data_IF_863870851455
#
_entry.id   IF_863870851455
#
_cell.length_a   1.000
_cell.length_b   1.000
_cell.length_c   1.000
_cell.angle_alpha   90.00
_cell.angle_beta   90.00
_cell.angle_gamma   90.00
#
_symmetry.space_group_name_H-M   'P 1'
#
loop_
_entity.id
_entity.type
_entity.pdbx_description
1 polymer ?
#
# COMPACT_ATOMS: atom_id res chain seq x y z
N UNK A 1 9.96 -50.54 -62.85
CA UNK A 1 8.73 -49.54 -61.87
C UNK A 1 9.04 -49.29 -61.15
N UNK A 2 9.76 -47.75 -60.67
CA UNK A 2 10.21 -47.19 -59.40
C UNK A 2 9.24 -46.47 -58.85
N UNK A 3 8.63 -46.85 -57.77
CA UNK A 3 7.37 -45.92 -57.06
C UNK A 3 8.17 -45.04 -55.86
N UNK A 4 7.73 -43.47 -56.33
CA UNK A 4 8.31 -42.61 -55.46
C UNK A 4 7.22 -42.36 -54.73
N UNK A 5 7.72 -42.55 -53.32
CA UNK A 5 6.71 -42.36 -52.10
C UNK A 5 7.23 -40.64 -51.98
N UNK A 6 6.23 -39.99 -51.98
CA UNK A 6 6.08 -38.52 -51.54
C UNK A 6 5.83 -38.14 -50.03
N UNK A 7 6.85 -38.12 -49.12
CA UNK A 7 6.38 -37.94 -47.87
C UNK A 7 5.89 -36.38 -47.25
N UNK A 8 4.51 -36.18 -46.70
CA UNK A 8 4.37 -34.73 -46.49
C UNK A 8 4.57 -34.61 -45.16
N UNK A 9 5.56 -33.12 -44.69
CA UNK A 9 5.83 -33.08 -43.68
C UNK A 9 5.18 -31.93 -43.32
N UNK A 10 4.45 -32.50 -42.25
CA UNK A 10 3.07 -31.91 -41.60
C UNK A 10 3.93 -30.66 -40.62
N UNK A 11 3.73 -29.58 -40.65
CA UNK A 11 4.44 -28.56 -39.54
C UNK A 11 3.60 -28.15 -38.56
N UNK A 12 3.56 -28.64 -37.65
CA UNK A 12 3.07 -28.51 -36.60
C UNK A 12 3.71 -27.00 -35.90
N UNK A 13 2.92 -25.87 -36.40
CA UNK A 13 2.71 -24.56 -35.81
C UNK A 13 2.74 -24.81 -34.15
N UNK A 14 3.27 -24.29 -33.33
CA UNK A 14 2.80 -24.22 -32.04
C UNK A 14 2.34 -22.83 -31.81
N UNK A 15 1.31 -22.52 -31.64
CA UNK A 15 0.41 -21.58 -31.54
C UNK A 15 1.22 -21.26 -29.75
N UNK A 16 2.50 -20.32 -29.80
CA UNK A 16 2.43 -19.74 -28.03
C UNK A 16 1.27 -18.81 -27.63
N UNK A 17 0.57 -19.32 -26.98
CA UNK A 17 -0.70 -18.62 -26.81
C UNK A 17 0.47 -17.57 -25.46
N UNK A 18 0.13 -16.26 -26.21
CA UNK A 18 0.45 -15.32 -24.80
C UNK A 18 -0.23 -15.22 -23.44
N UNK A 19 0.35 -15.78 -22.76
CA UNK A 19 -0.43 -15.93 -21.38
C UNK A 19 -0.90 -14.52 -20.71
N UNK A 20 -1.92 -13.73 -21.01
CA UNK A 20 -2.29 -12.83 -19.95
C UNK A 20 -1.54 -12.44 -18.82
N UNK A 21 -0.84 -11.25 -18.65
CA UNK A 21 -0.62 -10.86 -17.43
C UNK A 21 -1.55 -10.84 -16.37
N UNK A 22 -1.17 -11.19 -15.22
CA UNK A 22 -2.14 -10.92 -14.29
C UNK A 22 -3.04 -9.42 -14.10
N UNK A 23 -4.34 -9.64 -13.55
CA UNK A 23 -4.83 -8.29 -13.37
C UNK A 23 -5.42 -8.14 -12.14
N UNK A 24 -4.53 -8.18 -10.76
CA UNK A 24 -5.18 -8.35 -9.77
C UNK A 24 -4.12 -7.41 -8.29
N UNK A 25 -4.89 -7.55 -7.43
CA UNK A 25 -4.26 -7.20 -5.92
C UNK A 25 -4.04 -7.88 -5.01
N UNK A 26 -3.00 -8.57 -4.61
CA UNK A 26 -2.80 -9.83 -3.76
C UNK A 26 -2.94 -9.15 -2.20
N UNK A 27 -3.45 -9.59 -1.51
CA UNK A 27 -2.87 -9.16 0.06
C UNK A 27 -1.86 -10.12 0.77
N UNK A 28 -0.68 -9.46 1.14
CA UNK A 28 0.37 -10.23 1.56
C UNK A 28 0.31 -10.40 3.01
N UNK A 29 -0.15 -9.37 3.76
CA UNK A 29 0.39 -8.74 5.31
C UNK A 29 -1.22 -8.18 5.68
N UNK A 30 -1.80 -8.82 6.33
CA UNK A 30 -3.03 -8.13 6.69
C UNK A 30 -3.85 -8.80 8.41
N UNK A 31 -3.98 -8.45 9.39
CA UNK A 31 -4.37 -9.05 10.48
C UNK A 31 -5.71 -9.75 10.44
N UNK A 32 -6.68 -9.86 8.78
CA UNK A 32 -7.91 -10.53 8.67
C UNK A 32 -7.13 -11.74 7.63
N UNK A 33 -7.95 -12.35 7.06
CA UNK A 33 -8.04 -13.57 6.30
C UNK A 33 -8.50 -14.72 6.32
N UNK A 34 -8.91 -15.47 5.50
CA UNK A 34 -9.41 -16.94 5.59
C UNK A 34 -8.82 -17.78 6.05
N UNK A 35 -9.05 -18.81 7.09
CA UNK A 35 -7.82 -19.82 7.55
C UNK A 35 -7.39 -20.63 6.26
N UNK A 36 -5.96 -20.63 6.82
CA UNK A 36 -4.76 -20.97 5.73
C UNK A 36 -3.50 -21.06 6.15
N UNK A 37 -2.57 -21.56 5.81
CA UNK A 37 -0.71 -21.24 6.13
C UNK A 37 -0.47 -20.27 6.25
N UNK A 38 -1.31 -19.27 5.85
CA UNK A 38 -0.48 -17.52 6.09
C UNK A 38 -0.61 -16.95 7.57
N UNK A 39 0.40 -16.31 7.60
CA UNK A 39 0.19 -15.62 9.21
C UNK A 39 -0.50 -14.06 8.73
N UNK A 40 -1.51 -14.18 10.10
CA UNK A 40 -2.15 -12.81 10.33
C UNK A 40 -1.06 -12.20 11.44
N UNK A 41 -1.01 -10.67 11.09
CA UNK A 41 -0.83 -9.84 12.01
C UNK A 41 -1.01 -8.08 11.87
N UNK A 42 -1.24 -7.80 12.67
CA UNK A 42 -1.28 -6.05 12.49
C UNK A 42 -0.33 -5.55 11.19
N UNK A 43 -0.61 -4.68 10.36
CA UNK A 43 -0.23 -4.11 9.18
C UNK A 43 -0.83 -4.49 8.24
N UNK A 44 -0.26 -4.01 6.96
CA UNK A 44 -0.54 -4.18 5.57
C UNK A 44 0.18 -4.43 4.68
N UNK A 45 0.32 -5.36 3.91
CA UNK A 45 1.13 -5.33 2.25
C UNK A 45 0.06 -5.74 1.02
N UNK A 46 0.36 -5.51 -0.40
CA UNK A 46 -0.42 -5.89 -1.30
C UNK A 46 0.67 -6.13 -2.22
N UNK A 47 0.63 -7.20 -3.24
CA UNK A 47 1.13 -7.13 -4.49
C UNK A 47 -0.20 -6.53 -5.62
N UNK A 48 0.45 -5.81 -6.27
CA UNK A 48 -0.55 -5.23 -7.77
C UNK A 48 0.17 -5.97 -9.17
N UNK A 49 -0.84 -6.56 -9.77
CA UNK A 49 0.12 -7.05 -10.59
C UNK A 49 -1.21 -6.57 -11.93
N UNK A 50 -0.53 -5.62 -12.90
CA UNK A 50 -1.50 -5.14 -13.88
C UNK A 50 -0.26 -4.33 -15.01
N UNK A 51 -1.02 -4.82 -16.40
CA UNK A 51 -0.72 -4.05 -17.12
C UNK A 51 0.86 -4.61 -17.48
N UNK A 52 1.13 -5.65 -16.76
CA UNK A 52 2.77 -6.14 -17.10
C UNK A 52 3.54 -5.65 -15.76
N UNK A 53 2.94 -4.57 -15.15
CA UNK A 53 3.91 -4.37 -14.45
C UNK A 53 4.02 -4.96 -12.47
N UNK A 54 4.96 -4.87 -11.66
CA UNK A 54 4.41 -5.57 -10.58
C UNK A 54 4.91 -4.87 -9.48
N UNK A 55 4.19 -4.56 -8.59
CA UNK A 55 4.41 -3.15 -7.84
C UNK A 55 3.48 -3.71 -6.21
N UNK A 56 5.15 -3.73 -5.10
CA UNK A 56 4.45 -4.02 -3.81
C UNK A 56 3.88 -3.07 -3.23
N UNK A 57 2.88 -2.70 -3.09
CA UNK A 57 2.22 -1.87 -1.66
C UNK A 57 2.28 -2.02 -0.35
N UNK A 58 3.08 -1.43 0.14
CA UNK A 58 3.82 -1.87 2.02
C UNK A 58 4.22 -3.16 2.12
N UNK A 59 4.85 -3.04 3.67
CA UNK A 59 5.71 -4.14 3.99
C UNK A 59 5.18 -4.66 4.95
N UNK A 60 4.17 -4.47 5.82
CA UNK A 60 3.94 -5.29 6.78
C UNK A 60 4.44 -4.51 8.46
N UNK A 61 4.34 -5.41 9.24
CA UNK A 61 5.03 -4.78 10.49
C UNK A 61 5.85 -5.49 11.42
N UNK A 62 5.70 -7.13 10.74
CA UNK A 62 7.23 -7.73 11.29
C UNK A 62 7.69 -8.14 10.16
N UNK A 63 8.77 -8.20 9.59
CA UNK A 63 10.08 -8.73 8.63
C UNK A 63 9.32 -10.59 8.07
N UNK A 64 9.57 -10.93 9.57
CA UNK A 64 9.72 -12.38 9.56
C UNK A 64 8.45 -13.06 8.95
N UNK A 65 7.45 -12.54 9.30
CA UNK A 65 5.69 -12.71 9.04
C UNK A 65 5.97 -12.78 7.61
N UNK A 66 5.85 -11.31 7.14
CA UNK A 66 6.07 -10.77 6.05
C UNK A 66 7.10 -11.88 4.67
N UNK A 67 8.09 -12.65 5.17
CA UNK A 67 9.11 -13.03 4.64
C UNK A 67 8.13 -14.84 4.79
N UNK A 68 7.52 -14.91 5.01
CA UNK A 68 7.09 -16.13 5.11
C UNK A 68 5.64 -15.99 4.43
N UNK A 69 5.01 -15.09 4.92
CA UNK A 69 3.84 -15.18 3.63
C UNK A 69 4.26 -14.89 2.17
N UNK A 70 5.18 -13.71 1.49
CA UNK A 70 5.47 -14.02 0.32
C UNK A 70 5.97 -15.17 -0.43
N UNK A 71 6.89 -16.07 0.67
CA UNK A 71 7.36 -17.37 0.45
C UNK A 71 6.21 -18.26 -0.07
N UNK A 72 5.13 -18.55 1.18
CA UNK A 72 4.33 -18.98 0.82
C UNK A 72 3.50 -19.00 -0.17
N UNK A 73 3.01 -17.79 -0.91
CA UNK A 73 2.37 -16.92 -1.81
C UNK A 73 3.23 -17.25 -3.29
N UNK A 74 4.36 -17.28 -3.00
CA UNK A 74 5.00 -17.62 -4.12
C UNK A 74 5.36 -16.68 -4.97
N UNK A 75 5.45 -15.20 -4.22
CA UNK A 75 6.09 -14.22 -5.05
C UNK A 75 7.44 -13.71 -4.65
N UNK A 76 7.86 -13.84 -5.77
CA UNK A 76 9.61 -13.15 -6.24
C UNK A 76 9.50 -11.86 -6.08
N UNK A 77 10.15 -11.02 -5.20
CA UNK A 77 10.27 -9.65 -4.74
C UNK A 77 11.55 -9.15 -5.83
N UNK A 78 11.68 -9.99 -6.53
CA UNK A 78 13.81 -9.34 -6.99
C UNK A 78 12.93 -9.36 -8.38
N UNK A 79 11.55 -9.27 -8.52
CA UNK A 79 11.07 -8.74 -10.06
C UNK A 79 10.46 -7.90 -9.76
N UNK A 80 10.08 -6.96 -8.86
CA UNK A 80 9.22 -5.70 -8.55
C UNK A 80 9.45 -5.08 -8.92
N UNK A 81 8.78 -3.67 -10.04
CA UNK A 81 9.44 -2.47 -10.72
C UNK A 81 9.40 -1.76 -10.26
N UNK A 82 8.12 -1.51 -8.78
CA UNK A 82 8.58 -0.39 -8.03
C UNK A 82 8.11 -1.14 -6.39
N UNK A 83 8.43 -0.40 -5.83
CA UNK A 83 7.62 -0.37 -3.88
C UNK A 83 7.02 1.19 -3.96
N UNK A 84 5.57 0.95 -3.17
CA UNK A 84 5.03 1.82 -2.39
C UNK A 84 4.68 2.37 -0.75
N UNK A 85 5.37 3.06 0.00
CA UNK A 85 5.29 2.99 0.80
C UNK A 85 4.38 4.31 0.88
N UNK A 86 3.02 3.84 1.93
CA UNK A 86 2.08 4.57 1.86
C UNK A 86 2.11 5.78 2.94
N UNK A 87 2.90 4.97 4.23
CA UNK A 87 3.58 6.25 5.05
C UNK A 87 4.61 5.81 6.02
N UNK A 88 4.77 6.81 7.33
CA UNK A 88 5.73 6.61 8.17
C UNK A 88 5.46 4.91 9.02
N UNK A 89 4.23 4.70 9.34
CA UNK A 89 3.91 3.80 10.50
C UNK A 89 4.74 2.54 10.07
N UNK A 90 5.40 1.73 11.95
CA UNK A 90 6.02 0.84 11.36
C UNK A 90 5.49 -0.26 10.58
N UNK A 91 3.94 -0.80 10.46
CA UNK A 91 2.99 -1.50 10.60
C UNK A 91 2.79 -1.65 8.95
N UNK A 92 3.63 -0.93 8.38
CA UNK A 92 3.64 -0.61 6.90
C UNK A 92 4.83 -1.04 6.13
N UNK A 93 5.69 -0.75 7.13
CA UNK A 93 7.43 -0.23 6.51
C UNK A 93 8.41 -1.00 6.82
N UNK A 94 7.90 -1.96 8.59
CA UNK A 94 9.24 -2.86 8.61
C UNK A 94 9.73 -3.96 8.29
N UNK A 95 8.95 -4.89 6.72
CA UNK A 95 8.90 -5.55 6.29
C UNK A 95 10.02 -5.15 5.61
N UNK A 96 10.50 -3.62 4.74
CA UNK A 96 11.64 -3.05 4.24
C UNK A 96 12.91 -3.76 4.61
N UNK A 97 13.45 -4.06 5.69
CA UNK A 97 14.76 -4.92 5.85
C UNK A 97 14.92 -6.40 5.42
N UNK A 98 13.60 -7.07 4.68
CA UNK A 98 13.65 -8.64 4.22
C UNK A 98 13.49 -7.71 2.81
N UNK A 99 12.97 -7.03 2.06
CA UNK A 99 12.45 -6.44 1.27
C UNK A 99 13.75 -5.63 0.55
N UNK A 100 14.38 -5.10 1.04
CA UNK A 100 16.19 -4.45 0.49
C UNK A 100 17.59 -5.83 0.80
N UNK A 101 17.14 -6.70 1.38
CA UNK A 101 17.95 -8.25 1.27
C UNK A 101 18.16 -8.70 0.15
N UNK A 102 16.59 -8.94 -0.17
CA UNK A 102 16.16 -9.82 -1.73
C UNK A 102 16.54 -8.71 -2.93
N UNK A 103 15.99 -7.30 -2.95
CA UNK A 103 15.87 -6.26 -4.05
C UNK A 103 16.59 -4.99 -3.42
N UNK A 104 18.35 -4.74 -3.50
CA UNK A 104 18.36 -3.60 -2.50
C UNK A 104 18.31 -2.37 -3.63
N UNK A 105 17.95 -2.70 -4.67
CA UNK A 105 18.21 -1.72 -5.87
C UNK A 105 16.45 -1.15 -6.08
N UNK A 106 15.78 -1.95 -5.89
CA UNK A 106 14.03 -1.43 -6.11
C UNK A 106 13.75 0.16 -5.70
N UNK A 107 13.26 0.80 -6.71
CA UNK A 107 12.43 2.21 -6.57
C UNK A 107 11.18 2.05 -5.42
N UNK A 108 11.94 3.02 -4.38
CA UNK A 108 10.64 2.80 -3.59
C UNK A 108 10.19 4.03 -3.59
N UNK A 109 9.19 4.11 -4.11
CA UNK A 109 7.88 5.66 -3.67
C UNK A 109 7.41 5.68 -2.17
N UNK A 110 7.55 7.02 -1.37
CA UNK A 110 7.23 7.21 -0.24
C UNK A 110 6.52 8.80 -0.31
N UNK A 111 5.92 9.64 0.58
CA UNK A 111 6.09 10.70 0.85
C UNK A 111 6.89 11.80 1.81
N UNK A 112 6.64 12.39 1.58
CA UNK A 112 7.91 13.18 2.43
C UNK A 112 7.68 13.15 3.89
N UNK A 113 8.35 12.20 4.42
CA UNK A 113 8.36 12.25 5.81
C UNK A 113 9.61 11.72 6.11
N UNK A 114 10.09 12.02 7.49
CA UNK A 114 11.21 12.06 8.34
C UNK A 114 11.86 11.01 8.61
N UNK A 115 10.83 9.77 8.95
CA UNK A 115 11.30 8.20 9.12
C UNK A 115 11.67 7.89 8.36
N UNK A 116 11.53 8.43 7.00
CA UNK A 116 12.54 7.43 5.75
C UNK A 116 13.50 8.37 5.77
N UNK A 117 13.49 9.51 6.00
CA UNK A 117 15.44 10.24 5.43
C UNK A 117 15.39 10.89 6.99
N UNK A 118 16.42 11.53 7.19
CA UNK A 118 17.47 11.87 8.42
C UNK A 118 16.43 13.39 8.54
N UNK A 119 15.77 13.40 9.51
CA UNK A 119 14.78 14.49 9.76
C UNK A 119 15.24 15.34 10.56
N UNK A 120 15.60 16.80 10.51
CA UNK A 120 15.86 17.57 11.54
C UNK A 120 14.52 17.85 12.60
N UNK A 121 14.92 17.12 13.42
CA UNK A 121 13.76 17.70 14.59
C UNK A 121 14.05 19.43 15.19
N UNK A 122 12.99 20.05 15.76
CA UNK A 122 12.89 21.43 16.29
C UNK A 122 13.57 21.90 17.14
N UNK A 123 14.85 22.70 16.71
CA UNK A 123 15.42 23.38 18.28
C UNK A 123 14.59 23.14 19.55
N UNK A 124 13.63 23.55 19.46
CA UNK A 124 12.43 23.59 20.84
C UNK A 124 12.16 22.45 21.51
N UNK A 125 12.47 21.46 20.72
CA UNK A 125 12.17 19.76 21.47
C UNK A 125 13.73 19.93 22.48
N UNK A 126 14.50 20.52 22.18
CA UNK A 126 15.93 20.51 23.40
C UNK A 126 16.11 21.49 24.14
N UNK A 127 14.69 22.41 24.28
CA UNK A 127 15.10 23.82 24.84
C UNK A 127 15.55 23.63 26.24
N UNK A 128 16.42 24.00 26.52
CA UNK A 128 17.45 24.35 28.32
C UNK A 128 16.50 25.14 29.10
N UNK A 129 16.44 23.74 30.26
CA UNK A 129 15.92 24.18 31.50
C UNK A 129 17.35 24.57 32.05
N UNK A 130 17.58 26.04 32.24
CA UNK A 130 18.79 26.19 33.07
C UNK A 130 18.97 25.77 34.39
N UNK A 131 18.18 25.58 35.54
CA UNK A 131 18.16 25.66 36.62
C UNK A 131 17.71 24.19 37.12
N UNK A 132 18.01 23.19 36.18
CA UNK A 132 18.26 21.94 36.07
C UNK A 132 19.45 20.80 36.34
N UNK A 133 19.60 20.01 37.22
CA UNK A 133 20.90 19.18 37.26
C UNK A 133 21.38 19.08 35.93
N UNK A 134 22.65 18.52 35.37
CA UNK A 134 23.20 18.28 34.24
C UNK A 134 22.53 16.49 34.14
N UNK A 135 22.45 15.63 34.69
CA UNK A 135 21.78 14.94 34.28
C UNK A 135 20.50 14.77 34.55
N UNK A 136 19.63 15.60 34.44
CA UNK A 136 18.38 16.23 34.03
C UNK A 136 17.71 16.29 32.98
N UNK A 137 19.26 17.35 32.09
CA UNK A 137 19.08 17.86 31.02
C UNK A 137 19.45 16.62 29.71
N UNK A 138 19.30 17.28 28.29
CA UNK A 138 19.37 16.68 27.28
C UNK A 138 20.99 16.84 26.84
N UNK A 139 21.44 15.97 26.66
CA UNK A 139 23.06 15.57 26.62
C UNK A 139 23.83 16.38 27.45
N UNK A 140 23.48 15.64 28.80
CA UNK A 140 23.84 17.02 29.79
C UNK A 140 24.36 18.01 29.95
N UNK A 141 23.43 19.32 28.87
CA UNK A 141 22.97 20.19 29.05
C UNK A 141 23.91 20.77 27.60
N UNK A 142 24.58 19.90 26.71
CA UNK A 142 25.15 20.68 25.77
C UNK A 142 24.62 19.65 24.50
N UNK A 143 23.46 19.85 24.31
CA UNK A 143 22.67 19.46 22.92
C UNK A 143 23.49 19.59 21.22
N UNK A 144 23.52 18.90 20.90
CA UNK A 144 24.07 19.15 18.96
C UNK A 144 23.34 20.62 18.76
N UNK A 145 24.12 20.71 17.68
CA UNK A 145 23.80 21.61 16.96
C UNK A 145 22.48 21.73 15.96
N UNK A 146 22.37 20.12 15.06
CA UNK A 146 21.35 19.63 14.73
C UNK A 146 21.15 18.27 15.58
N UNK A 147 19.92 17.87 15.50
CA UNK A 147 19.48 16.39 16.51
C UNK A 147 18.97 16.07 14.87
N UNK A 148 19.13 14.92 14.96
CA UNK A 148 18.35 14.14 13.98
C UNK A 148 17.32 12.71 14.13
N UNK A 149 16.59 12.89 13.66
CA UNK A 149 15.19 12.26 14.33
C UNK A 149 14.78 10.73 13.11
N UNK A 150 14.42 9.97 13.84
CA UNK A 150 14.10 8.70 13.12
C UNK A 150 15.07 7.57 12.35
N UNK A 151 14.70 7.13 12.12
CA UNK A 151 15.80 5.30 11.44
C UNK A 151 15.92 5.77 9.75
N UNK A 152 16.56 6.51 9.59
CA UNK A 152 16.28 6.50 8.28
C UNK A 152 16.97 4.84 7.49
N UNK A 153 16.47 4.72 6.70
CA UNK A 153 16.38 3.57 5.47
C UNK A 153 17.16 3.56 4.18
N UNK A 154 18.32 3.86 5.26
CA UNK A 154 19.62 4.70 4.18
C UNK A 154 20.35 3.94 3.06
N UNK A 155 19.96 2.39 2.93
CA UNK A 155 19.97 1.19 2.01
C UNK A 155 18.79 1.83 0.51
N UNK A 156 17.74 2.22 1.27
CA UNK A 156 16.43 2.40 0.38
C UNK A 156 16.60 3.32 -1.10
N UNK A 157 16.50 2.98 -1.64
CA UNK A 157 16.32 3.88 -3.05
C UNK A 157 14.86 4.54 -3.04
N UNK A 158 14.69 5.73 -2.24
CA UNK A 158 13.65 6.48 -2.26
C UNK A 158 13.30 7.40 -3.40
N UNK A 159 12.16 7.98 -4.19
CA UNK A 159 11.73 8.88 -4.81
C UNK A 159 10.65 9.27 -3.76
N UNK A 160 10.35 10.79 -3.66
CA UNK A 160 9.67 10.94 -2.93
C UNK A 160 8.56 11.46 -4.03
N UNK A 161 7.68 11.58 -3.28
CA UNK A 161 6.41 12.14 -3.99
C UNK A 161 5.34 13.33 -2.98
N UNK A 162 5.45 14.26 -3.53
CA UNK A 162 4.99 15.29 -2.65
C UNK A 162 3.63 15.86 -3.09
N UNK A 163 2.98 15.31 -4.77
CA UNK A 163 1.19 15.64 -5.03
C UNK A 163 0.88 14.57 -5.92
N UNK A 164 -0.45 14.62 -6.48
CA UNK A 164 -0.35 13.29 -7.56
C UNK A 164 0.16 13.71 -8.51
N UNK A 165 0.93 12.42 -9.40
CA UNK A 165 1.89 12.09 -10.23
C UNK A 165 1.85 10.80 -10.69
N UNK A 166 1.69 10.56 -12.28
CA UNK A 166 2.00 9.46 -12.68
C UNK A 166 3.25 8.99 -12.87
N UNK A 167 3.56 7.90 -12.32
CA UNK A 167 4.64 7.20 -12.34
C UNK A 167 4.86 6.62 -12.86
N UNK A 168 3.92 5.13 -13.64
CA UNK A 168 3.67 4.61 -14.73
C UNK A 168 2.95 5.22 -16.41
N UNK A 169 2.80 4.59 -17.02
CA UNK A 169 1.78 4.72 -17.81
C UNK A 169 0.48 4.25 -17.17
N UNK A 170 -0.66 4.80 -16.73
CA UNK A 170 -1.73 4.47 -16.22
C UNK A 170 -2.01 3.95 -14.53
N UNK A 171 -0.69 4.75 -13.56
CA UNK A 171 -0.18 4.08 -12.02
C UNK A 171 -0.19 5.38 -11.90
N UNK A 172 -1.02 5.86 -10.74
CA UNK A 172 -0.41 7.52 -10.22
C UNK A 172 -0.46 7.65 -8.85
N UNK A 173 0.71 7.69 -8.31
CA UNK A 173 0.83 7.83 -7.19
C UNK A 173 -0.18 9.52 -6.30
N UNK A 174 -0.92 9.07 -5.52
CA UNK A 174 -1.93 10.43 -5.00
C UNK A 174 -1.41 10.19 -3.53
N UNK A 175 -0.92 12.04 -3.42
CA UNK A 175 -0.17 11.94 -2.25
C UNK A 175 -1.68 12.99 -1.63
N UNK A 176 -2.05 12.40 0.37
CA UNK A 176 -3.02 13.57 0.70
C UNK A 176 -2.48 13.90 2.00
N UNK A 177 -2.70 14.56 2.70
CA UNK A 177 -2.31 15.04 4.22
C UNK A 177 -3.39 15.00 5.16
N UNK A 178 -3.21 14.55 6.62
CA UNK A 178 -4.25 14.20 7.22
C UNK A 178 -4.43 15.29 8.22
N UNK A 179 -5.10 15.67 8.38
CA UNK A 179 -5.55 17.01 9.55
C UNK A 179 -6.53 16.38 10.50
N UNK A 180 -6.51 15.17 11.05
CA UNK A 180 -6.76 14.31 11.83
C UNK A 180 -6.18 14.48 13.31
N UNK A 181 -7.09 14.23 14.73
CA UNK A 181 -6.07 14.34 15.40
C UNK A 181 -5.05 13.35 15.62
N UNK A 182 -4.02 13.20 16.12
CA UNK A 182 -3.00 12.30 16.68
C UNK A 182 -2.16 11.54 15.09
N UNK A 183 -2.60 12.39 13.65
CA UNK A 183 -2.25 12.40 12.61
C UNK A 183 -1.49 13.27 11.93
N UNK A 184 -1.79 14.62 13.11
CA UNK A 184 -2.00 15.78 12.24
C UNK A 184 -0.72 15.87 11.26
N UNK A 185 -0.71 16.37 10.11
CA UNK A 185 -0.08 16.59 8.93
C UNK A 185 0.91 14.94 8.30
N UNK A 186 0.60 14.43 8.60
CA UNK A 186 1.48 13.10 8.38
C UNK A 186 0.58 13.36 7.04
N UNK A 187 1.96 12.75 5.99
CA UNK A 187 1.50 12.86 4.56
C UNK A 187 1.40 10.95 3.94
N UNK A 188 0.09 10.72 2.93
CA UNK A 188 0.01 9.41 3.01
C UNK A 188 -0.20 9.39 1.27
N UNK A 189 0.36 8.67 0.68
CA UNK A 189 0.68 8.12 -0.25
C UNK A 189 0.07 7.08 -0.87
N UNK A 190 -1.15 7.08 -1.51
CA UNK A 190 -1.94 6.23 -2.20
C UNK A 190 -1.94 5.77 -3.71
N UNK A 191 -2.18 4.01 -4.14
CA UNK A 191 -1.52 3.66 -5.74
C UNK A 191 -2.76 4.19 -6.08
N UNK A 192 -2.91 4.83 -7.67
CA UNK A 192 -4.03 4.29 -8.29
C UNK A 192 -3.56 3.61 -9.46
N UNK A 193 -4.64 2.86 -10.51
CA UNK A 193 -4.20 2.60 -11.63
C UNK A 193 -5.32 2.83 -12.58
N UNK A 194 -5.23 2.94 -13.33
CA UNK A 194 -6.36 3.26 -14.46
C UNK A 194 -6.16 1.92 -15.17
N UNK A 195 -7.97 1.16 -14.96
CA UNK A 195 -8.44 0.32 -15.69
C UNK A 195 -9.48 0.72 -16.84
N UNK A 196 -9.68 0.00 -17.52
CA UNK A 196 -10.73 0.07 -18.75
C UNK A 196 -12.51 0.07 -17.88
N UNK A 197 -12.50 0.29 -16.60
CA UNK A 197 -14.03 0.27 -15.79
C UNK A 197 -13.80 1.18 -15.22
N UNK A 198 -12.88 2.01 -14.72
CA UNK A 198 -12.38 3.03 -14.16
C UNK A 198 -11.23 2.89 -13.31
N UNK A 199 -10.85 3.81 -11.79
CA UNK A 199 -9.78 3.27 -11.25
C UNK A 199 -9.73 2.68 -10.03
N UNK A 200 -8.76 1.74 -10.19
CA UNK A 200 -8.27 0.82 -8.84
C UNK A 200 -7.51 1.41 -7.68
N UNK A 201 -7.79 1.64 -6.74
CA UNK A 201 -6.92 2.75 -5.76
C UNK A 201 -6.60 1.66 -4.60
N UNK A 202 -5.25 1.82 -4.21
CA UNK A 202 -4.81 0.80 -3.24
C UNK A 202 -3.96 1.85 -2.16
N UNK A 203 -5.15 2.06 -0.65
CA UNK A 203 -4.42 2.30 0.39
C UNK A 203 -3.90 1.64 1.22
N UNK A 204 -3.46 2.56 2.04
CA UNK A 204 -2.36 2.01 3.35
C UNK A 204 -3.27 1.46 4.50
N UNK A 205 -3.60 3.04 5.25
CA UNK A 205 -4.58 3.51 6.45
C UNK A 205 -5.67 4.54 6.13
N UNK A 206 -5.53 5.47 5.34
CA UNK A 206 -5.91 6.49 5.05
C UNK A 206 -6.06 7.15 6.00
N UNK A 207 -5.82 7.74 6.94
CA UNK A 207 -5.43 8.59 8.43
C UNK A 207 -5.93 10.31 7.43
N UNK A 208 -5.40 10.58 6.45
CA UNK A 208 -6.80 11.40 5.74
C UNK A 208 -8.21 11.39 5.95
N UNK A 209 -8.75 10.42 5.70
CA UNK A 209 -9.96 9.73 5.57
C UNK A 209 -10.06 9.21 3.71
N UNK A 210 -10.52 8.22 3.75
CA UNK A 210 -10.61 7.15 2.55
C UNK A 210 -11.56 8.12 1.79
N UNK A 211 -12.24 8.98 1.95
CA UNK A 211 -13.40 9.73 1.20
C UNK A 211 -12.64 10.86 0.54
N UNK A 212 -11.05 11.76 1.28
CA UNK A 212 -10.53 12.41 1.04
C UNK A 212 -9.32 11.99 -0.23
N UNK A 213 -9.18 10.72 0.15
CA UNK A 213 -8.14 10.00 -0.84
C UNK A 213 -8.88 9.87 -2.17
N UNK A 214 -10.05 9.91 -2.36
CA UNK A 214 -11.14 9.30 -3.13
C UNK A 214 -11.06 11.03 -3.89
N UNK A 215 -11.47 11.71 -3.63
CA UNK A 215 -11.38 13.24 -3.82
C UNK A 215 -10.28 13.62 -4.74
N UNK A 216 -8.78 13.25 -4.39
CA UNK A 216 -7.90 13.40 -5.27
C UNK A 216 -7.94 12.17 -6.15
N UNK A 217 -8.42 11.22 -6.24
CA UNK A 217 -8.66 10.10 -7.21
C UNK A 217 -9.40 10.72 -8.50
N UNK A 218 -10.67 10.80 -7.87
CA UNK A 218 -11.50 11.52 -8.66
C UNK A 218 -11.06 12.84 -9.44
N UNK A 219 -9.78 14.05 -9.17
CA UNK A 219 -9.67 14.59 -10.23
C UNK A 219 -9.02 13.77 -11.50
N UNK A 220 -8.30 12.73 -11.26
CA UNK A 220 -7.45 11.81 -12.45
C UNK A 220 -8.91 10.99 -13.24
N UNK A 221 -9.45 10.44 -12.55
CA UNK A 221 -10.67 9.82 -13.31
C UNK A 221 -12.08 9.64 -12.84
N UNK A 222 -13.25 10.06 -12.67
CA UNK A 222 -14.32 10.17 -12.04
C UNK A 222 -15.16 8.77 -11.60
N UNK A 223 -14.62 7.60 -12.81
CA UNK A 223 -14.99 6.35 -12.46
C UNK A 223 -14.27 5.57 -11.63
N UNK A 224 -14.71 5.49 -10.49
CA UNK A 224 -13.62 4.58 -9.32
C UNK A 224 -14.49 3.33 -9.20
N UNK A 225 -13.63 2.10 -10.07
CA UNK A 225 -14.32 0.72 -9.68
C UNK A 225 -13.79 0.12 -8.51
N UNK A 226 -12.81 0.26 -7.76
CA UNK A 226 -12.41 -0.14 -6.38
C UNK A 226 -11.56 0.21 -5.76
N UNK A 227 -11.26 0.52 -4.60
CA UNK A 227 -10.48 0.82 -3.27
C UNK A 227 -10.38 -0.37 -2.37
N UNK A 228 -9.04 -0.46 -1.98
CA UNK A 228 -8.58 -1.63 -1.57
C UNK A 228 -7.77 -1.13 0.00
N UNK A 229 -7.94 -1.60 0.80
CA UNK A 229 -6.66 -1.76 1.56
C UNK A 229 -7.62 -0.97 3.43
N UNK A 230 -6.54 -0.27 3.86
CA UNK A 230 -7.31 0.20 5.51
C UNK A 230 -7.50 1.67 5.18
N UNK A 231 -8.60 1.77 6.41
CA UNK A 231 -9.95 2.73 6.12
C UNK A 231 -10.20 3.49 7.30
N UNK A 232 -8.65 3.08 8.09
CA UNK A 232 -8.60 3.62 9.36
C UNK A 232 -10.10 4.37 10.34
N UNK A 233 -10.77 3.18 10.46
CA UNK A 233 -11.67 3.42 11.02
C UNK A 233 -11.94 2.66 12.64
N UNK A 234 -10.76 2.28 13.32
CA UNK A 234 -10.80 1.37 14.46
C UNK A 234 -11.43 2.97 15.21
N UNK A 235 -12.28 2.75 16.25
CA UNK A 235 -12.72 3.41 17.31
C UNK A 235 -13.93 4.30 16.96
N UNK A 236 -13.81 4.61 15.05
CA UNK A 236 -15.18 5.12 14.93
C UNK A 236 -16.32 4.75 15.07
N UNK A 237 -16.89 5.61 15.66
CA UNK A 237 -18.50 5.40 15.97
C UNK A 237 -19.52 5.31 14.33
N UNK A 238 -20.62 4.47 14.81
CA UNK A 238 -20.91 3.35 13.83
C UNK A 238 -21.89 4.22 12.95
N UNK A 239 -22.18 5.75 13.40
CA UNK A 239 -22.73 6.57 12.33
C UNK A 239 -21.95 7.47 11.50
N UNK A 240 -20.64 7.54 11.99
CA UNK A 240 -19.90 8.05 11.00
C UNK A 240 -18.88 7.07 10.23
N UNK A 241 -19.36 5.42 10.77
CA UNK A 241 -18.86 4.57 9.79
C UNK A 241 -19.88 4.66 8.85
N UNK A 242 -20.95 4.48 8.41
CA UNK A 242 -22.29 4.43 7.87
C UNK A 242 -22.26 5.78 6.77
N UNK A 243 -21.77 6.78 7.68
CA UNK A 243 -21.71 7.89 6.64
C UNK A 243 -20.87 7.74 5.22
N UNK A 244 -19.55 6.93 5.87
CA UNK A 244 -18.19 7.23 5.01
C UNK A 244 -18.72 5.83 3.92
N UNK A 245 -19.14 5.11 4.54
CA UNK A 245 -19.96 4.03 3.43
C UNK A 245 -20.79 4.38 2.50
N UNK A 246 -21.75 5.59 3.05
CA UNK A 246 -22.50 5.93 2.07
C UNK A 246 -22.17 7.11 1.07
N UNK A 247 -20.94 8.32 1.40
CA UNK A 247 -20.35 8.50 0.60
C UNK A 247 -19.39 7.74 -0.47
N UNK A 248 -18.92 6.37 -0.09
CA UNK A 248 -18.05 6.03 -0.90
C UNK A 248 -19.32 5.04 -1.89
N UNK A 249 -20.65 4.86 -1.19
CA UNK A 249 -21.57 4.16 -2.35
C UNK A 249 -22.29 5.02 -3.29
N UNK A 250 -22.58 6.33 -2.69
CA UNK A 250 -23.68 7.18 -3.28
C UNK A 250 -23.36 8.57 -4.30
N UNK A 251 -22.15 8.54 -3.55
CA UNK A 251 -21.60 10.01 -3.76
C UNK A 251 -20.45 9.73 -4.86
N UNK A 252 -19.26 9.00 -4.59
CA UNK A 252 -18.28 8.51 -5.21
C UNK A 252 -18.65 7.25 -6.29
N UNK A 253 -19.28 6.58 -5.79
CA UNK A 253 -20.18 5.29 -6.99
C UNK A 253 -18.91 4.31 -7.31
N UNK A 254 -18.48 4.22 -6.32
CA UNK A 254 -17.60 2.97 -6.02
C UNK A 254 -17.56 1.98 -6.59
N UNK A 255 -17.54 0.82 -7.70
CA UNK A 255 -18.26 -0.06 -7.87
C UNK A 255 -17.97 -1.04 -6.92
N UNK A 256 -16.82 -1.83 -6.64
CA UNK A 256 -16.47 -2.51 -5.43
C UNK A 256 -15.65 -1.96 -4.29
N UNK A 257 -15.98 -2.65 -2.99
CA UNK A 257 -14.98 -1.81 -1.79
C UNK A 257 -14.23 -3.18 -1.99
N UNK A 258 -12.64 -3.03 -1.24
CA UNK A 258 -12.28 -4.50 -0.26
C UNK A 258 -11.20 -3.92 0.70
N UNK A 259 -12.38 -3.31 1.37
CA UNK A 259 -11.33 -3.13 2.89
C UNK A 259 -10.47 -4.30 3.68
N UNK A 260 -9.49 -3.97 4.43
CA UNK A 260 -8.31 -4.41 5.25
C UNK A 260 -7.81 -3.78 6.15
N UNK A 261 -7.16 -4.12 6.95
CA UNK A 261 -5.94 -3.83 7.65
C UNK A 261 -6.88 -3.18 9.25
N UNK A 262 -6.91 -1.70 9.21
CA UNK A 262 -7.33 -0.67 10.43
C UNK A 262 -9.27 -0.50 9.92
N UNK A 263 -9.51 -0.96 9.08
CA UNK A 263 -10.83 -0.65 9.03
C UNK A 263 -11.73 -1.31 9.93
N UNK A 264 -11.34 -2.06 10.89
CA UNK A 264 -12.36 -2.69 12.29
C UNK A 264 -13.32 -3.65 11.53
N UNK A 265 -13.72 -4.47 12.66
CA UNK A 265 -14.66 -5.48 12.66
C UNK A 265 -16.05 -4.52 12.17
N UNK A 266 -16.55 -3.63 12.95
CA UNK A 266 -17.53 -2.84 13.08
C UNK A 266 -17.49 -2.20 11.23
N UNK A 267 -16.50 -1.40 10.67
CA UNK A 267 -16.45 -1.22 9.34
C UNK A 267 -16.84 -2.10 8.48
N UNK A 268 -16.15 -3.41 8.49
CA UNK A 268 -16.45 -4.67 8.02
C UNK A 268 -18.07 -4.92 7.80
N UNK A 269 -18.86 -4.86 8.59
CA UNK A 269 -19.75 -5.45 8.88
C UNK A 269 -20.75 -3.93 8.14
N UNK A 270 -20.64 -2.73 8.49
CA UNK A 270 -21.28 -1.83 7.58
C UNK A 270 -20.86 -1.64 5.72
N UNK A 271 -19.80 -2.13 5.38
CA UNK A 271 -19.89 -2.42 4.55
C UNK A 271 -20.19 -3.60 3.68
N UNK A 272 -20.21 -4.55 3.96
CA UNK A 272 -20.70 -5.12 3.64
C UNK A 272 -22.18 -5.49 3.30
N UNK A 273 -22.56 -4.64 4.56
CA UNK A 273 -24.22 -4.40 4.65
C UNK A 273 -24.66 -3.26 3.21
N UNK A 274 -23.88 -2.41 3.22
CA UNK A 274 -24.08 -1.32 1.75
C UNK A 274 -23.47 -1.62 0.35
N UNK A 275 -22.56 -2.44 0.79
CA UNK A 275 -21.95 -3.18 -1.00
C UNK A 275 -22.39 -4.40 -1.38
N UNK A 276 -22.66 -5.14 -0.29
CA UNK A 276 -23.65 -6.42 -0.37
C UNK A 276 -22.14 -7.55 -1.39
N UNK A 277 -22.98 -7.84 -2.69
CA UNK A 277 -22.07 -8.98 -3.48
C UNK A 277 -20.68 -8.30 -3.99
N UNK A 278 -20.57 -6.35 -3.92
CA UNK A 278 -19.80 -5.78 -4.59
C UNK A 278 -18.28 -5.49 -3.02
N UNK A 279 -18.91 -6.16 -2.24
CA UNK A 279 -17.62 -6.12 -1.13
C UNK A 279 -17.01 -7.59 -1.17
N UNK A 280 -15.36 -7.14 -1.08
CA UNK A 280 -14.32 -7.67 -1.25
C UNK A 280 -13.89 -7.91 0.34
N UNK A 281 -13.66 -8.97 1.08
CA UNK A 281 -12.45 -8.13 2.41
C UNK A 281 -11.44 -8.77 2.11
N UNK A 282 -10.20 -7.67 1.99
CA UNK A 282 -8.55 -7.80 1.79
C UNK A 282 -8.04 -8.02 2.52
N UNK A 283 -8.06 -9.42 3.42
CA UNK A 283 -7.36 -9.98 4.22
C UNK A 283 -5.90 -10.75 3.57
N UNK A 284 -5.18 -11.36 4.39
CA UNK A 284 -3.76 -11.89 3.98
C UNK A 284 -4.57 -12.77 2.96
N UNK A 285 -3.87 -13.19 1.73
CA UNK A 285 -4.43 -14.15 0.77
C UNK A 285 -5.46 -13.78 -0.13
N UNK A 286 -6.08 -13.12 0.42
CA UNK A 286 -7.17 -12.62 -0.87
C UNK A 286 -7.07 -12.16 -1.94
N UNK A 287 -7.00 -12.27 -3.00
CA UNK A 287 -7.05 -11.97 -4.57
C UNK A 287 -7.91 -11.37 -4.87
N UNK A 288 -8.14 -9.20 -5.54
CA UNK A 288 -9.04 -9.05 -5.49
C UNK A 288 -8.84 -8.73 -7.14
N UNK A 289 -9.09 -9.16 -7.99
CA UNK A 289 -9.07 -8.46 -9.48
C UNK A 289 -9.44 -7.57 -9.94
N UNK A 290 -8.80 -7.40 -11.30
CA UNK A 290 -8.87 -6.03 -11.73
C UNK A 290 -9.21 -6.20 -13.30
N UNK A 291 -10.41 -5.05 -13.84
CA UNK A 291 -10.96 -5.05 -14.85
C UNK A 291 -9.24 -5.42 -16.31
#
# INVERSE_FOLDING_TARGET
>A
MVRTALGAAVLFASVLQAQESPRRVTVLYDAFGAPSALERDWGFAALVEYGGRRILFDTGNDAAIFERNVKALGVDLAKLDAVFISHRHGDHTTGLGFLLEVNPNVRIFAPQEGAFFKGRAPKEFLAPYPDLPLHLRYYGGRPPETWVSGTPWERGRFEIVTGTTEIFPGFYAITTKSQKPGTMEMNEVSLAIRTPEGLAVVVGCSHPGVEKILEEAAKIDTDLYTVTGGFHLVLTPRDEVERIAGLLHDRFRVERVAPGHCTSELGFAVFHESFRERFDPAGVGAVIPLP
#
